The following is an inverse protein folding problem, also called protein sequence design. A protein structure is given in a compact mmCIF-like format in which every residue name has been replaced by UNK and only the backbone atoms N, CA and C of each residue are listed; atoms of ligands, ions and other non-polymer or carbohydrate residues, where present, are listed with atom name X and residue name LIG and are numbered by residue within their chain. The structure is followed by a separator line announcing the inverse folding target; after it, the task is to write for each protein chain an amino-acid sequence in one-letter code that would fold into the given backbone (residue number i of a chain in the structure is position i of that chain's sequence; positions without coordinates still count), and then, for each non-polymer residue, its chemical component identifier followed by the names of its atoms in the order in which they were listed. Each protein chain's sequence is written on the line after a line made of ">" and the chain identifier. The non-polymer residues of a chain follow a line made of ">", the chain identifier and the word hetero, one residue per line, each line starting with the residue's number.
data_IF_579908772856
#
_entry.id   IF_579908772856
#
_cell.length_a   1.000
_cell.length_b   1.000
_cell.length_c   1.000
_cell.angle_alpha   90.00
_cell.angle_beta   90.00
_cell.angle_gamma   90.00
#
_symmetry.space_group_name_H-M   'P 1'
#
loop_
_entity.id
_entity.type
_entity.pdbx_description
1 polymer ?
#
# COMPACT_ATOMS: atom_id res chain seq x y z
N UNK A 1 -16.48 13.00 -13.65
CA UNK A 1 -15.78 12.22 -13.49
C UNK A 1 -14.46 12.57 -13.27
N UNK A 2 -13.75 12.70 -12.13
CA UNK A 2 -12.60 12.82 -11.94
C UNK A 2 -11.46 12.67 -12.20
N UNK A 3 -10.56 12.94 -13.32
CA UNK A 3 -9.39 12.60 -13.36
C UNK A 3 -8.23 12.13 -12.98
N UNK A 4 -7.96 11.20 -12.08
CA UNK A 4 -7.29 10.59 -11.36
C UNK A 4 -5.96 10.95 -11.28
N UNK A 5 -5.45 12.20 -11.04
CA UNK A 5 -3.75 12.73 -11.18
C UNK A 5 -2.90 11.83 -10.32
N UNK A 6 -2.37 11.12 -11.75
CA UNK A 6 -1.28 9.88 -11.20
C UNK A 6 0.49 11.04 -11.21
N UNK A 7 0.31 11.34 -10.17
CA UNK A 7 1.96 12.00 -9.81
C UNK A 7 3.15 11.01 -9.95
N UNK A 8 3.65 10.62 -11.05
CA UNK A 8 4.84 10.07 -10.83
C UNK A 8 6.53 11.06 -10.95
N UNK A 9 6.95 9.73 -9.59
CA UNK A 9 8.25 10.59 -9.21
C UNK A 9 9.46 9.63 -9.20
N UNK A 10 10.66 10.00 -9.77
CA UNK A 10 11.79 9.21 -9.32
C UNK A 10 12.78 9.72 -8.92
N UNK A 11 13.50 9.24 -8.27
CA UNK A 11 14.50 9.02 -7.74
C UNK A 11 15.42 10.27 -7.47
N UNK A 12 15.36 10.87 -8.64
CA UNK A 12 16.47 11.84 -9.31
C UNK A 12 15.84 13.15 -8.66
N UNK A 13 14.86 13.52 -7.82
CA UNK A 13 13.82 14.80 -7.41
C UNK A 13 13.67 14.41 -6.16
N UNK A 14 14.36 14.21 -5.31
CA UNK A 14 13.74 13.73 -4.08
C UNK A 14 12.97 14.67 -2.95
N UNK A 15 13.82 16.18 -3.39
CA UNK A 15 13.85 17.29 -2.87
C UNK A 15 12.34 18.03 -2.40
N UNK A 16 11.54 17.40 -3.58
CA UNK A 16 10.10 17.75 -3.94
C UNK A 16 9.14 17.85 -3.02
N UNK A 17 9.46 16.65 -2.11
CA UNK A 17 8.07 15.12 -1.72
C UNK A 17 7.38 16.05 -0.84
N UNK A 18 7.85 17.13 0.05
CA UNK A 18 7.22 17.63 1.14
C UNK A 18 6.69 19.19 0.61
N UNK A 19 7.56 20.37 -0.01
CA UNK A 19 7.56 21.32 -0.03
C UNK A 19 8.67 22.19 -0.41
N UNK A 20 8.71 22.82 -2.11
CA UNK A 20 9.78 23.58 -2.02
C UNK A 20 10.53 24.68 -1.31
N UNK A 21 11.71 24.39 -1.27
CA UNK A 21 12.07 25.86 -0.08
C UNK A 21 11.83 27.07 -0.57
N UNK A 22 12.11 27.37 -1.75
CA UNK A 22 12.01 28.96 -1.88
C UNK A 22 11.06 29.44 -2.39
N UNK A 23 9.61 28.91 -2.62
CA UNK A 23 8.37 29.77 -3.02
C UNK A 23 7.01 29.21 -2.06
N UNK A 24 7.17 28.50 -1.25
CA UNK A 24 5.79 28.28 -0.40
C UNK A 24 4.99 27.00 -1.14
N UNK A 25 5.79 26.57 -2.66
CA UNK A 25 4.84 25.87 -3.56
C UNK A 25 4.49 24.02 -2.49
N UNK A 26 3.54 23.65 -2.97
CA UNK A 26 2.61 22.32 -2.65
C UNK A 26 3.96 21.39 -2.92
N UNK A 27 4.53 20.60 -2.16
CA UNK A 27 5.25 19.11 -2.56
C UNK A 27 4.49 18.42 -3.24
N UNK A 28 5.41 17.45 -3.91
CA UNK A 28 4.52 16.37 -4.38
C UNK A 28 3.17 15.35 -3.95
N UNK A 29 3.39 15.07 -2.60
CA UNK A 29 2.58 14.58 -1.24
C UNK A 29 1.40 15.25 -1.31
N UNK A 30 1.45 16.36 -1.27
CA UNK A 30 0.02 17.56 -1.51
C UNK A 30 -0.65 17.83 -2.72
N UNK A 31 0.26 17.77 -3.76
CA UNK A 31 -0.14 17.67 -4.92
C UNK A 31 -1.34 16.38 -5.64
N UNK A 32 -0.88 15.50 -4.81
CA UNK A 32 -1.05 14.01 -5.33
C UNK A 32 -2.29 13.85 -3.88
N UNK A 33 -3.12 14.70 -3.30
CA UNK A 33 -4.07 14.88 -2.65
C UNK A 33 -5.23 14.30 -3.71
N UNK A 34 -6.03 13.28 -3.27
CA UNK A 34 -7.37 12.24 -4.01
C UNK A 34 -6.65 11.59 -5.01
N UNK A 35 -5.43 11.90 -5.24
CA UNK A 35 -4.63 11.05 -6.66
C UNK A 35 -4.44 9.41 -5.71
N UNK A 36 -3.13 9.42 -6.85
CA UNK A 36 -2.14 8.28 -6.83
C UNK A 36 -0.66 9.18 -6.71
N UNK A 37 -0.27 8.77 -5.67
CA UNK A 37 1.62 9.01 -5.61
C UNK A 37 2.13 7.93 -5.92
N UNK A 38 2.73 7.99 -7.30
CA UNK A 38 3.59 6.80 -7.72
C UNK A 38 4.89 6.77 -7.56
N UNK A 39 5.51 5.90 -6.96
CA UNK A 39 7.18 6.35 -6.31
C UNK A 39 7.30 4.65 -7.08
N UNK A 40 8.71 5.07 -8.23
CA UNK A 40 9.28 3.79 -9.10
C UNK A 40 10.68 4.02 -7.81
N UNK A 41 11.19 3.00 -7.86
CA UNK A 41 12.71 2.26 -7.54
C UNK A 41 12.33 2.46 -5.80
N UNK A 42 11.29 2.51 -5.15
CA UNK A 42 11.32 2.88 -4.04
C UNK A 42 12.75 3.12 -2.91
N UNK A 43 13.64 2.08 -2.99
CA UNK A 43 14.77 1.86 -2.23
C UNK A 43 15.70 2.56 -2.65
N UNK A 44 16.09 3.79 -4.28
CA UNK A 44 16.46 4.87 -4.33
C UNK A 44 16.54 5.74 -3.57
N UNK A 45 15.37 6.60 -3.25
CA UNK A 45 15.07 7.46 -2.63
C UNK A 45 15.81 7.51 -0.60
N UNK A 46 15.97 9.01 -0.92
CA UNK A 46 16.97 9.11 0.45
C UNK A 46 16.28 8.89 1.62
N UNK A 47 17.04 8.38 2.68
CA UNK A 47 16.30 7.60 4.00
C UNK A 47 14.84 8.92 4.14
N UNK A 48 16.05 9.77 4.16
CA UNK A 48 14.64 11.19 5.00
C UNK A 48 13.88 11.45 4.17
N UNK A 49 13.61 11.86 2.46
CA UNK A 49 12.50 11.41 2.12
C UNK A 49 11.24 10.41 2.49
N UNK A 50 11.97 9.08 2.58
CA UNK A 50 10.93 8.13 2.85
C UNK A 50 10.45 7.96 4.30
N UNK A 51 11.06 8.47 4.89
CA UNK A 51 10.61 8.53 6.62
C UNK A 51 9.36 9.73 6.51
N UNK A 52 9.74 10.96 5.57
CA UNK A 52 8.73 11.90 5.69
C UNK A 52 7.41 11.57 5.18
N UNK A 53 7.46 10.34 4.61
CA UNK A 53 5.85 9.98 3.81
C UNK A 53 5.06 9.51 4.74
N UNK A 54 6.01 9.02 6.52
CA UNK A 54 5.27 8.58 7.30
C UNK A 54 4.31 8.86 7.83
N UNK A 55 4.08 10.46 8.38
CA UNK A 55 2.99 11.18 8.60
C UNK A 55 1.53 11.07 8.03
N UNK A 56 2.31 11.80 6.46
CA UNK A 56 1.04 11.68 5.62
C UNK A 56 0.43 10.73 5.32
N UNK A 57 0.96 9.49 5.31
CA UNK A 57 0.02 8.31 5.02
C UNK A 57 -1.12 7.71 6.07
N UNK A 58 0.01 8.15 7.47
CA UNK A 58 -1.10 7.86 8.52
C UNK A 58 -2.15 9.14 9.07
N UNK A 59 -1.51 10.47 8.78
CA UNK A 59 -2.71 11.89 9.53
C UNK A 59 -3.03 12.72 8.18
N UNK A 60 -2.85 12.47 7.18
CA UNK A 60 -3.40 12.52 5.72
C UNK A 60 -3.44 13.76 5.80
N UNK A 61 -2.39 14.46 6.48
CA UNK A 61 -1.80 15.67 6.23
C UNK A 61 -0.28 16.24 6.62
N UNK A 62 0.25 16.81 5.74
CA UNK A 62 1.52 17.41 5.70
C UNK A 62 1.38 18.59 6.74
N UNK A 63 2.34 18.85 7.80
CA UNK A 63 2.53 19.71 8.20
C UNK A 63 4.13 20.59 8.37
N UNK A 64 4.13 21.60 8.22
CA UNK A 64 5.60 22.20 7.88
C UNK A 64 5.78 23.11 8.87
N UNK A 65 6.58 23.60 9.78
CA UNK A 65 6.77 24.57 10.73
C UNK A 65 7.67 25.36 10.40
N UNK A 66 7.80 26.33 10.40
CA UNK A 66 9.03 27.54 10.09
C UNK A 66 8.85 28.60 11.08
N UNK A 67 10.21 28.98 11.44
CA UNK A 67 10.68 30.20 12.45
C UNK A 67 9.16 30.97 12.80
N UNK A 68 8.46 31.41 11.38
CA UNK A 68 7.35 32.32 11.95
C UNK A 68 6.43 31.92 11.51
N UNK A 69 5.77 30.63 11.00
CA UNK A 69 4.76 30.24 10.71
C UNK A 69 4.76 28.39 10.78
N UNK A 70 3.31 28.14 10.44
CA UNK A 70 3.34 26.39 10.67
C UNK A 70 1.95 26.46 9.90
N UNK A 71 2.31 25.99 8.47
CA UNK A 71 1.88 25.24 7.44
C UNK A 71 1.27 24.09 7.25
N UNK A 72 -0.10 23.84 7.09
CA UNK A 72 -0.81 22.10 7.14
C UNK A 72 -1.75 22.00 5.83
N UNK A 73 -1.30 21.29 4.83
CA UNK A 73 -1.68 20.77 3.49
C UNK A 73 -2.47 19.62 3.56
N UNK A 74 -3.33 19.76 3.27
CA UNK A 74 -4.35 17.99 2.83
C UNK A 74 -3.36 17.01 2.16
N UNK A 75 -3.06 15.54 2.74
CA UNK A 75 -2.39 14.53 1.60
C UNK A 75 -2.90 13.42 1.74
N UNK A 76 -4.38 13.00 1.73
CA UNK A 76 -5.21 12.12 1.60
C UNK A 76 -4.73 11.67 0.02
N UNK A 77 -4.01 10.96 -0.25
CA UNK A 77 -3.43 10.06 -1.47
C UNK A 77 -2.95 8.54 -1.28
N UNK A 78 -3.45 7.63 -2.40
CA UNK A 78 -3.33 6.32 -2.73
C UNK A 78 -1.69 6.60 -3.06
N UNK A 79 -0.74 5.65 -2.13
CA UNK A 79 0.51 5.05 -2.40
C UNK A 79 1.04 4.27 -2.86
N UNK A 80 1.36 4.19 -4.52
CA UNK A 80 1.71 2.95 -5.24
C UNK A 80 3.87 3.28 -5.56
N UNK A 81 3.71 1.81 -4.82
CA UNK A 81 5.58 2.13 -5.39
C UNK A 81 5.78 0.75 -5.19
N UNK A 82 7.02 0.58 -6.71
CA UNK A 82 7.46 -0.23 -7.14
C UNK A 82 9.13 -0.21 -6.85
N UNK A 83 9.70 -1.52 -6.52
CA UNK A 83 11.35 -2.33 -6.48
C UNK A 83 11.70 -3.04 -7.03
N UNK A 84 12.95 -3.33 -6.60
CA UNK A 84 13.32 -4.46 -7.39
C UNK A 84 13.69 -5.11 -5.88
N UNK A 85 14.04 -6.56 -6.13
CA UNK A 85 14.33 -7.61 -5.36
C UNK A 85 16.25 -7.35 -4.35
N UNK A 86 16.76 -6.74 -5.23
CA UNK A 86 17.89 -6.20 -5.20
C UNK A 86 18.52 -5.28 -6.19
N UNK A 87 19.93 -4.83 -6.02
CA UNK A 87 20.48 -3.89 -6.87
C UNK A 87 20.42 -4.30 -8.32
N UNK A 88 20.68 -5.83 -8.62
CA UNK A 88 20.98 -6.40 -9.93
C UNK A 88 19.55 -6.71 -10.54
N UNK A 89 18.24 -6.51 -9.53
CA UNK A 89 16.85 -7.63 -10.05
C UNK A 89 16.79 -8.63 -10.03
N UNK A 90 17.81 -9.20 -9.53
CA UNK A 90 17.84 -11.10 -9.80
C UNK A 90 17.54 -12.01 -8.57
N UNK A 91 17.93 -10.91 -7.31
CA UNK A 91 17.50 -12.03 -6.47
C UNK A 91 16.13 -12.79 -6.61
N UNK A 92 16.31 -13.74 -6.09
CA UNK A 92 15.03 -14.96 -6.56
C UNK A 92 14.77 -15.23 -7.85
N UNK A 93 15.50 -14.84 -8.80
CA UNK A 93 15.35 -15.18 -9.83
C UNK A 93 15.32 -16.39 -9.92
N UNK A 94 14.73 -17.13 -10.91
CA UNK A 94 14.68 -18.90 -11.17
C UNK A 94 15.81 -18.99 -12.82
N UNK A 95 15.87 -17.92 -13.78
CA UNK A 95 16.05 -17.95 -15.05
C UNK A 95 17.86 -16.88 -14.65
N UNK A 96 17.84 -16.56 -13.68
CA UNK A 96 19.27 -16.13 -13.83
C UNK A 96 19.85 -15.44 -11.96
N UNK A 97 20.75 -15.55 -12.49
CA UNK A 97 21.52 -15.44 -10.59
C UNK A 97 21.98 -14.27 -10.63
N UNK A 98 21.68 -14.04 -9.23
CA UNK A 98 21.83 -12.79 -8.57
C UNK A 98 23.71 -12.44 -8.68
N UNK A 99 23.92 -11.82 -9.03
CA UNK A 99 25.36 -11.08 -8.71
C UNK A 99 25.67 -10.45 -7.14
N UNK A 100 24.41 -10.04 -6.14
CA UNK A 100 24.82 -9.17 -5.29
C UNK A 100 25.15 -9.89 -4.44
N UNK A 101 26.11 -9.16 -3.56
CA UNK A 101 26.53 -9.99 -1.93
C UNK A 101 25.05 -9.72 -1.34
N UNK A 102 25.10 -10.85 -0.09
CA UNK A 102 24.04 -10.84 0.90
C UNK A 102 24.18 -9.58 1.74
N UNK A 103 25.20 -8.96 2.07
CA UNK A 103 25.27 -7.49 2.58
C UNK A 103 24.81 -5.94 1.63
N UNK A 104 25.16 -6.49 0.47
CA UNK A 104 24.24 -5.64 -0.72
C UNK A 104 22.96 -5.46 -0.64
N UNK A 105 22.13 -7.06 -0.69
CA UNK A 105 20.98 -7.04 -0.45
C UNK A 105 20.38 -6.32 0.79
N UNK A 106 21.03 -6.98 1.37
CA UNK A 106 20.27 -6.28 3.26
C UNK A 106 20.22 -4.57 3.22
N UNK A 107 21.56 -4.38 2.45
CA UNK A 107 21.75 -2.70 2.59
C UNK A 107 20.66 -1.38 1.87
N UNK A 108 20.43 -2.86 0.34
CA UNK A 108 19.05 -2.39 -0.16
C UNK A 108 17.93 -2.49 -0.14
N UNK A 109 17.85 -3.49 1.09
CA UNK A 109 16.18 -3.58 1.58
C UNK A 109 15.87 -2.85 2.73
N UNK A 110 17.09 -2.62 3.60
CA UNK A 110 16.85 -1.83 4.84
C UNK A 110 16.87 0.27 4.60
N UNK A 111 17.22 0.14 3.48
CA UNK A 111 16.69 1.39 3.06
C UNK A 111 15.37 2.09 3.47
N UNK A 112 14.09 1.22 3.34
CA UNK A 112 12.96 1.12 3.64
C UNK A 112 12.80 0.68 5.16
N UNK A 113 12.26 1.53 6.05
CA UNK A 113 12.25 1.41 7.46
C UNK A 113 10.62 0.53 7.75
N UNK A 114 10.86 -0.69 8.33
CA UNK A 114 9.80 -1.56 8.71
C UNK A 114 8.42 -0.96 9.24
N UNK A 115 8.41 0.73 10.14
CA UNK A 115 7.47 1.55 10.23
C UNK A 115 7.35 2.28 8.98
N UNK A 116 7.93 2.21 7.75
CA UNK A 116 6.88 2.63 6.55
C UNK A 116 6.13 1.87 5.79
N UNK A 117 6.82 0.73 6.05
CA UNK A 117 6.39 -0.79 4.98
C UNK A 117 4.97 -0.80 6.25
N UNK A 118 5.17 -0.91 7.40
CA UNK A 118 3.81 -1.21 8.22
C UNK A 118 2.47 0.16 7.95
N UNK A 119 2.91 1.14 7.08
CA UNK A 119 2.01 1.86 6.11
C UNK A 119 1.43 1.38 5.23
N UNK A 120 2.31 0.62 4.47
CA UNK A 120 1.76 0.13 3.33
C UNK A 120 0.65 -0.95 3.42
N UNK A 121 -0.08 -1.21 2.80
CA UNK A 121 -1.60 -2.56 3.12
C UNK A 121 -1.13 -3.42 2.40
N UNK A 122 -0.97 -3.66 1.12
CA UNK A 122 -0.52 -4.57 -0.05
C UNK A 122 0.80 -4.50 -0.43
N UNK A 123 1.55 -5.73 0.10
CA UNK A 123 2.57 -6.02 -0.63
C UNK A 123 2.09 -7.35 -1.84
N UNK A 124 3.16 -6.72 -2.67
CA UNK A 124 3.12 -7.66 -4.25
C UNK A 124 4.02 -8.53 -4.71
N UNK A 125 4.38 -9.31 -4.91
CA UNK A 125 5.68 -10.06 -5.49
C UNK A 125 5.15 -10.49 -7.13
N UNK A 126 5.92 -9.64 -7.85
CA UNK A 126 5.65 -9.61 -9.60
C UNK A 126 6.55 -11.11 -9.57
N UNK A 127 6.49 -11.92 -10.58
CA UNK A 127 6.82 -12.78 -11.04
C UNK A 127 7.59 -12.68 -12.75
N UNK A 128 8.54 -13.51 -12.73
CA UNK A 128 9.53 -12.83 -14.23
C UNK A 128 8.32 -13.39 -15.60
N UNK A 129 7.91 -12.75 -16.34
CA UNK A 129 7.20 -13.03 -17.24
C UNK A 129 8.01 -14.02 -18.26
N UNK A 130 7.54 -15.20 -18.43
CA UNK A 130 8.21 -16.50 -19.62
C UNK A 130 7.96 -15.72 -20.39
N UNK A 131 8.87 -15.75 -21.75
CA UNK A 131 8.71 -15.83 -23.50
C UNK A 131 7.63 -15.99 -23.81
N UNK A 132 7.41 -17.34 -23.35
CA UNK A 132 6.14 -17.94 -24.29
C UNK A 132 4.61 -17.49 -23.58
N UNK A 133 4.56 -17.06 -22.28
CA UNK A 133 3.12 -15.60 -22.02
C UNK A 133 3.24 -14.31 -22.63
N UNK A 134 4.80 -13.85 -23.46
CA UNK A 134 4.55 -12.72 -23.97
C UNK A 134 3.96 -12.68 -25.39
N UNK A 135 4.21 -14.10 -26.28
CA UNK A 135 3.30 -14.49 -27.25
C UNK A 135 2.05 -15.00 -26.92
N UNK A 136 1.14 -15.31 -26.04
CA UNK A 136 0.17 -15.34 -25.77
C UNK A 136 -1.18 -14.34 -25.63
N UNK A 137 -1.28 -14.72 -26.51
CA UNK A 137 -2.49 -13.32 -26.96
C UNK A 137 -4.23 -13.24 -26.67
N UNK A 138 -4.28 -14.41 -25.27
CA UNK A 138 -5.45 -14.68 -24.94
C UNK A 138 -5.94 -13.06 -24.45
N UNK A 139 -7.14 -12.55 -24.22
CA UNK A 139 -7.25 -11.23 -23.87
C UNK A 139 -6.65 -11.38 -22.13
N UNK A 140 -6.39 -10.67 -21.58
CA UNK A 140 -6.51 -10.41 -20.41
C UNK A 140 -8.01 -9.59 -19.76
N UNK A 141 -8.03 -9.50 -18.64
CA UNK A 141 -9.53 -8.70 -18.39
C UNK A 141 -9.07 -7.14 -18.33
N UNK A 142 -10.13 -6.87 -18.36
CA UNK A 142 -10.26 -5.13 -19.42
C UNK A 142 -10.36 -4.50 -18.48
N UNK A 143 -10.11 -3.04 -18.47
CA UNK A 143 -10.27 -2.45 -17.40
C UNK A 143 -11.37 -1.34 -17.59
N UNK A 144 -12.38 -1.79 -18.58
CA UNK A 144 -13.59 -1.67 -18.09
C UNK A 144 -14.06 -2.87 -17.45
N UNK A 145 -14.10 -3.56 -17.15
CA UNK A 145 -14.52 -4.88 -16.11
C UNK A 145 -14.00 -4.61 -14.85
N UNK A 146 -12.52 -4.42 -14.73
CA UNK A 146 -11.96 -4.07 -13.47
C UNK A 146 -12.83 -2.88 -12.99
N UNK A 147 -13.22 -2.06 -13.48
CA UNK A 147 -13.53 -0.71 -13.02
C UNK A 147 -15.17 -0.94 -12.92
N UNK A 148 -15.76 -1.88 -13.37
CA UNK A 148 -17.14 -2.53 -12.88
C UNK A 148 -16.99 -2.95 -11.62
N UNK A 149 -16.74 -3.65 -11.19
CA UNK A 149 -16.24 -4.71 -10.21
C UNK A 149 -15.86 -3.50 -9.10
N UNK A 150 -14.91 -2.96 -9.25
CA UNK A 150 -14.11 -1.95 -8.31
C UNK A 150 -15.20 -0.86 -8.02
N UNK A 151 -16.43 -0.38 -8.69
CA UNK A 151 -17.30 0.37 -8.71
C UNK A 151 -18.72 -0.19 -7.97
N UNK A 152 -18.73 -1.38 -7.88
CA UNK A 152 -19.95 -2.12 -7.22
C UNK A 152 -18.60 -2.15 -5.69
N UNK A 153 -18.30 -3.15 -5.64
CA UNK A 153 -17.58 -2.92 -4.22
C UNK A 153 -17.87 -1.31 -3.58
N UNK A 154 -17.55 -0.02 -4.28
CA UNK A 154 -17.54 1.16 -3.94
C UNK A 154 -19.16 1.33 -3.25
N UNK A 155 -20.44 0.83 -4.06
CA UNK A 155 -21.25 1.23 -3.81
C UNK A 155 -22.15 0.77 -2.60
N UNK A 156 -21.39 -0.67 -2.03
CA UNK A 156 -21.69 -1.30 -1.29
C UNK A 156 -21.15 -0.84 -0.07
N UNK A 157 -19.55 -0.11 -0.45
CA UNK A 157 -19.02 0.78 1.45
C UNK A 157 -19.97 1.90 1.10
N UNK A 158 -20.82 2.65 0.50
CA UNK A 158 -21.43 3.84 0.71
C UNK A 158 -22.82 3.26 1.10
N UNK A 159 -22.92 2.74 0.96
CA UNK A 159 -24.24 2.07 1.53
C UNK A 159 -24.07 1.56 2.90
N UNK A 160 -23.38 1.09 2.99
CA UNK A 160 -22.82 0.80 4.59
C UNK A 160 -23.03 1.72 5.58
N UNK A 161 -21.68 2.54 5.09
CA UNK A 161 -21.48 4.14 5.52
C UNK A 161 -22.23 4.98 5.66
N UNK A 162 -23.42 4.82 5.50
CA UNK A 162 -24.57 6.05 5.04
C UNK A 162 -24.20 7.04 6.53
N UNK A 163 -24.43 6.12 7.64
CA UNK A 163 -24.87 7.22 8.86
C UNK A 163 -23.00 7.32 9.19
N UNK A 164 -21.89 7.48 8.72
CA UNK A 164 -20.74 7.88 9.28
C UNK A 164 -20.24 9.17 7.98
N UNK A 165 -19.14 10.02 8.56
CA UNK A 165 -18.33 10.48 7.81
C UNK A 165 -17.34 9.65 7.04
N UNK A 166 -17.72 8.56 6.84
CA UNK A 166 -16.49 7.93 6.12
C UNK A 166 -17.14 7.08 4.75
N UNK A 167 -16.15 6.95 3.31
CA UNK A 167 -16.26 7.00 2.46
C UNK A 167 -15.75 5.20 1.80
N UNK A 168 -14.84 4.96 2.65
CA UNK A 168 -13.90 3.36 2.38
C UNK A 168 -13.67 2.83 3.56
N UNK A 169 -13.53 1.06 3.37
CA UNK A 169 -13.31 0.96 4.17
C UNK A 169 -11.79 1.01 4.85
N UNK A 170 -10.71 1.59 4.46
CA UNK A 170 -9.50 2.36 4.23
C UNK A 170 -9.78 3.49 5.64
N UNK A 171 -10.83 4.38 5.63
CA UNK A 171 -11.08 4.97 6.50
C UNK A 171 -11.95 4.67 8.39
N UNK A 172 -11.57 3.29 8.29
CA UNK A 172 -12.57 2.69 9.25
C UNK A 172 -11.62 3.09 10.34
N UNK A 173 -12.36 3.38 11.32
CA UNK A 173 -11.34 3.72 13.31
C UNK A 173 -11.78 2.73 13.57
N UNK A 174 -10.52 2.51 14.71
CA UNK A 174 -11.11 1.01 15.69
C UNK A 174 -12.32 0.88 15.82
N UNK A 175 -13.17 1.28 16.62
CA UNK A 175 -14.29 1.15 17.11
C UNK A 175 -15.51 0.31 15.96
N UNK A 176 -15.03 1.19 14.50
CA UNK A 176 -16.10 0.80 13.08
C UNK A 176 -15.24 -0.74 12.90
N UNK A 177 -14.19 -1.08 12.77
CA UNK A 177 -13.25 -2.17 12.21
C UNK A 177 -14.55 -3.07 13.51
N UNK A 178 -14.40 -3.21 14.54
CA UNK A 178 -15.03 -3.89 15.65
C UNK A 178 -16.69 -4.23 15.10
N UNK A 179 -17.23 -3.40 14.43
CA UNK A 179 -18.77 -3.30 14.28
C UNK A 179 -18.54 -3.96 13.12
N UNK A 180 -17.72 -3.50 11.80
CA UNK A 180 -17.97 -3.90 10.02
C UNK A 180 -16.90 -5.12 9.90
N UNK A 181 -16.21 -5.39 10.33
CA UNK A 181 -14.92 -6.32 10.43
C UNK A 181 -15.56 -8.15 11.28
N UNK A 182 -16.29 -8.08 11.55
CA UNK A 182 -16.91 -9.38 12.32
C UNK A 182 -16.17 -10.46 11.51
N UNK A 183 -15.40 -11.76 12.44
CA UNK A 183 -15.03 -12.13 12.16
C UNK A 183 -15.50 -13.68 12.62
N UNK A 184 -15.46 -14.92 11.94
CA UNK A 184 -16.12 -16.35 12.46
C UNK A 184 -14.89 -16.26 13.42
N UNK A 185 -15.28 -17.87 14.02
CA UNK A 185 -14.42 -18.58 14.69
C UNK A 185 -13.37 -19.55 13.89
N UNK A 186 -13.40 -19.88 12.96
CA UNK A 186 -12.61 -20.16 11.61
C UNK A 186 -11.47 -19.18 11.08
N UNK A 187 -11.89 -17.64 10.66
CA UNK A 187 -11.04 -16.47 10.26
C UNK A 187 -10.83 -15.94 11.72
N UNK A 188 -11.19 -16.14 12.90
CA UNK A 188 -10.09 -16.14 14.52
C UNK A 188 -9.21 -16.40 14.27
N UNK A 189 -9.40 -18.26 14.37
CA UNK A 189 -8.42 -19.06 14.24
C UNK A 189 -7.08 -18.79 13.36
N UNK A 190 -7.46 -18.60 12.00
CA UNK A 190 -6.69 -18.38 11.15
C UNK A 190 -5.95 -17.50 11.05
N UNK A 191 -6.35 -16.31 11.77
CA UNK A 191 -5.98 -14.62 11.95
C UNK A 191 -4.65 -14.52 12.93
N UNK A 192 -4.97 -15.45 14.28
CA UNK A 192 -4.35 -15.72 15.68
C UNK A 192 -2.98 -16.24 14.93
N UNK A 193 -3.44 -17.68 14.07
CA UNK A 193 -2.01 -18.63 14.23
C UNK A 193 -1.57 -17.55 12.98
N UNK A 194 -2.01 -16.70 11.93
CA UNK A 194 -0.85 -15.88 11.10
C UNK A 194 -0.28 -14.93 11.77
N UNK A 195 -0.82 -14.07 12.93
CA UNK A 195 -0.24 -13.29 13.39
C UNK A 195 0.81 -13.89 14.95
N UNK A 196 0.83 -14.89 15.65
CA UNK A 196 1.81 -15.55 15.68
C UNK A 196 2.77 -16.02 14.43
N UNK A 197 2.67 -16.66 13.86
CA UNK A 197 3.34 -16.84 12.73
C UNK A 197 4.42 -15.78 12.04
N UNK A 198 3.65 -15.11 11.47
CA UNK A 198 4.30 -13.98 11.20
C UNK A 198 4.50 -13.05 12.05
N UNK A 199 4.49 -12.50 13.56
CA UNK A 199 4.89 -11.43 14.19
C UNK A 199 4.61 -10.42 13.78
N UNK A 200 3.18 -10.24 13.36
CA UNK A 200 2.18 -9.24 13.06
C UNK A 200 2.48 -8.13 13.87
N UNK A 201 2.50 -6.43 13.79
CA UNK A 201 2.03 -5.92 14.00
C UNK A 201 0.11 -5.33 14.72
N UNK A 202 0.00 -4.98 15.90
CA UNK A 202 -1.59 -4.39 16.11
C UNK A 202 -1.88 -3.64 14.90
N UNK A 203 -1.18 -2.68 14.17
CA UNK A 203 -1.46 -2.01 12.90
C UNK A 203 -1.47 -2.91 12.13
N UNK A 204 -0.82 -3.84 11.63
CA UNK A 204 -0.99 -4.61 10.75
C UNK A 204 -2.55 -5.82 10.98
N UNK A 205 -2.67 -6.06 12.52
CA UNK A 205 -4.01 -6.72 12.13
C UNK A 205 -5.32 -5.39 12.12
N UNK A 206 -4.99 -4.86 11.93
CA UNK A 206 -6.40 -3.38 11.47
C UNK A 206 -5.98 -3.56 10.20
N UNK A 207 -5.06 -3.50 9.38
CA UNK A 207 -4.76 -3.28 7.89
C UNK A 207 -5.33 -5.00 7.62
N UNK A 208 -4.95 -5.73 7.81
CA UNK A 208 -5.37 -7.34 7.30
C UNK A 208 -6.67 -7.09 7.33
N UNK A 209 -7.90 -6.51 8.25
CA UNK A 209 -9.30 -6.65 8.24
C UNK A 209 -9.95 -5.57 7.73
N UNK A 210 -8.99 -4.74 6.77
CA UNK A 210 -9.67 -3.67 6.39
C UNK A 210 -9.55 -4.44 5.27
N UNK A 211 -8.14 -4.86 4.36
CA UNK A 211 -8.25 -5.22 2.70
C UNK A 211 -9.28 -6.75 2.81
N UNK A 212 -9.03 -7.30 4.19
CA UNK A 212 -10.20 -8.38 3.92
C UNK A 212 -11.65 -8.52 3.90
N UNK A 213 -12.01 -6.98 4.43
CA UNK A 213 -13.55 -6.54 4.35
C UNK A 213 -13.64 -6.21 2.43
N UNK A 214 -12.34 -5.56 1.96
CA UNK A 214 -12.68 -4.95 0.99
C UNK A 214 -12.37 -5.91 -0.21
N UNK A 215 -12.18 -7.39 -0.31
CA UNK A 215 -12.39 -8.59 -1.05
C UNK A 215 -13.50 -9.28 -0.55
N UNK A 216 -14.23 -9.14 0.34
CA UNK A 216 -15.12 -9.83 0.66
C UNK A 216 -16.87 -8.98 0.39
N UNK A 217 -15.91 -7.31 -0.33
CA UNK A 217 -16.83 -6.60 -0.69
C UNK A 217 -16.66 -6.25 -2.38
N UNK A 218 -15.77 -6.51 -2.69
CA UNK A 218 -15.59 -7.11 -4.11
C UNK A 218 -16.09 -8.49 -4.77
N UNK A 219 -16.18 -9.58 -4.07
CA UNK A 219 -16.87 -10.43 -3.70
C UNK A 219 -18.52 -10.55 -3.31
N UNK A 220 -18.63 -9.39 -3.34
CA UNK A 220 -20.31 -9.60 -3.11
C UNK A 220 -20.77 -10.26 -1.81
N UNK A 221 -19.67 -10.54 -1.09
CA UNK A 221 -20.06 -11.36 0.50
C UNK A 221 -20.37 -10.12 1.46
N UNK A 222 -21.62 -10.63 2.17
CA UNK A 222 -22.40 -9.82 3.14
C UNK A 222 -20.73 -9.67 4.38
N UNK A 223 -20.26 -10.94 5.17
CA UNK A 223 -19.67 -11.23 5.71
C UNK A 223 -17.93 -11.35 5.75
N UNK A 224 -17.41 -11.55 5.99
CA UNK A 224 -15.80 -11.61 5.82
C UNK A 224 -16.09 -13.24 6.00
N UNK A 225 -15.53 -13.78 5.34
CA UNK A 225 -15.05 -15.24 5.44
C UNK A 225 -13.28 -15.77 5.20
N UNK A 226 -13.14 -16.96 5.74
CA UNK A 226 -12.18 -17.74 5.74
C UNK A 226 -11.07 -17.32 4.66
N UNK A 227 -11.70 -17.41 3.78
CA UNK A 227 -10.99 -17.26 2.42
C UNK A 227 -10.05 -15.65 2.37
N UNK A 228 -11.31 -15.05 2.44
CA UNK A 228 -10.79 -13.30 2.54
C UNK A 228 -10.12 -12.94 3.24
N UNK A 229 -9.85 -13.71 4.47
CA UNK A 229 -8.71 -13.32 5.53
C UNK A 229 -7.32 -14.20 5.31
N UNK A 230 -7.06 -15.03 4.55
CA UNK A 230 -6.26 -15.88 3.79
C UNK A 230 -5.82 -15.15 2.54
N UNK A 231 -6.66 -14.53 1.86
CA UNK A 231 -6.09 -13.66 0.48
C UNK A 231 -5.50 -12.39 1.33
N UNK A 232 -6.30 -11.74 2.55
CA UNK A 232 -5.50 -10.20 2.59
C UNK A 232 -4.00 -10.76 3.71
N UNK A 233 -3.98 -11.66 4.37
CA UNK A 233 -2.69 -12.18 4.77
C UNK A 233 -1.74 -12.52 3.88
N UNK A 234 -2.02 -12.98 2.66
CA UNK A 234 -0.98 -13.30 1.67
C UNK A 234 -0.24 -11.61 1.47
N UNK A 235 -0.90 -10.61 1.34
CA UNK A 235 -0.79 -9.88 0.96
C UNK A 235 0.38 -8.92 2.22
N UNK A 236 0.70 -9.52 3.14
CA UNK A 236 1.59 -9.03 3.94
C UNK A 236 2.70 -10.60 4.10
N UNK A 237 2.99 -10.82 3.42
CA UNK A 237 3.49 -12.56 3.78
C UNK A 237 5.19 -12.16 3.68
N UNK A 238 5.29 -10.83 2.44
CA UNK A 238 6.66 -10.41 2.12
C UNK A 238 7.28 -9.52 3.53
N UNK A 239 6.37 -9.20 4.70
CA UNK A 239 6.85 -8.44 5.85
C UNK A 239 8.31 -9.17 6.41
N UNK A 240 8.06 -11.01 6.60
CA UNK A 240 9.13 -11.35 6.74
C UNK A 240 10.21 -11.79 6.19
N UNK A 241 9.82 -11.94 4.30
CA UNK A 241 10.62 -12.24 3.46
C UNK A 241 12.02 -11.56 3.47
N UNK A 242 11.73 -10.19 3.21
CA UNK A 242 12.94 -9.35 3.23
C UNK A 242 13.07 -8.29 4.45
N UNK A 243 12.33 -8.45 5.45
CA UNK A 243 12.25 -7.14 6.89
C UNK A 243 12.20 -8.09 8.09
N UNK A 244 13.46 -8.87 8.74
CA UNK A 244 13.50 -9.25 9.41
C UNK A 244 13.70 -8.50 10.64
#
# INVERSE_FOLDING_TARGET
>A
MCDLFVHHITPLAPQHLLVEAEFQSLGEISLAHHGVLFLDELPEFNRSALESLRTPLEDRMVTISRANCTLSYPSNFMLIASMNPCPCGYYGSKDKECSCSETAIEKYINKISGPLLDRIDIHIEVPEVKYENLENTSPSESSAEIKKRVNNAREIQRKRYLNHNIFSNSELSPNLLDEYCKLDTQSKELMKKAFDKLGLSARAYGKILKVARTIADLDSSENIQKIHIAEAIQYRSLDRKYWK
#
